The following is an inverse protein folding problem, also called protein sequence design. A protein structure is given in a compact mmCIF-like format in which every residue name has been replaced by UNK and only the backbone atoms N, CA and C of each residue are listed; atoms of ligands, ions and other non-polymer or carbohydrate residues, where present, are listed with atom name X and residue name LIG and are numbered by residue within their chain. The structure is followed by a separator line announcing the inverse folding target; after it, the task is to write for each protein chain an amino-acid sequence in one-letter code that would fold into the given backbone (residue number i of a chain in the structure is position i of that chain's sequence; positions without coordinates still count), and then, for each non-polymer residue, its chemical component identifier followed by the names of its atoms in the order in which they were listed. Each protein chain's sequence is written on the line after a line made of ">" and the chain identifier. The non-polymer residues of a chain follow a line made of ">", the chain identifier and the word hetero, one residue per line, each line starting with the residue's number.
data_IF_772950116546
#
_entry.id   IF_772950116546
#
_cell.length_a   1.000
_cell.length_b   1.000
_cell.length_c   1.000
_cell.angle_alpha   90.00
_cell.angle_beta   90.00
_cell.angle_gamma   90.00
#
_symmetry.space_group_name_H-M   'P 1'
#
loop_
_entity.id
_entity.type
_entity.pdbx_description
1 polymer ?
#
# COMPACT_ATOMS: atom_id res chain seq x y z
N UNK A 1 -0.43 6.03 -17.82
CA UNK A 1 -1.74 5.03 -17.38
C UNK A 1 -2.04 6.28 -15.76
N UNK A 2 -3.06 5.96 -15.65
CA UNK A 2 -3.00 6.59 -13.94
C UNK A 2 -2.51 6.07 -13.05
N UNK A 3 -1.96 7.21 -11.79
CA UNK A 3 -1.36 6.32 -10.77
C UNK A 3 -2.70 5.69 -9.80
N UNK A 4 -2.13 4.69 -9.26
CA UNK A 4 -3.58 4.29 -7.73
C UNK A 4 -3.54 5.59 -7.35
N UNK A 5 -4.72 5.44 -6.62
CA UNK A 5 -5.22 7.11 -5.74
C UNK A 5 -5.10 6.31 -4.86
N UNK A 6 -4.33 6.97 -3.57
CA UNK A 6 -4.48 6.26 -2.46
C UNK A 6 -4.86 7.61 -1.13
N UNK A 7 -6.34 6.84 -0.97
CA UNK A 7 -7.07 8.08 0.09
C UNK A 7 -5.60 8.10 1.34
N UNK A 8 -5.53 6.32 2.22
CA UNK A 8 -4.81 6.98 3.31
C UNK A 8 -4.36 5.27 3.36
N UNK A 9 -3.41 5.17 4.21
CA UNK A 9 -2.53 4.00 4.50
C UNK A 9 -2.35 3.62 6.07
N UNK A 10 -2.18 2.29 6.48
CA UNK A 10 -2.08 2.04 7.62
C UNK A 10 -1.08 0.92 7.82
N UNK A 11 -0.13 1.11 8.62
CA UNK A 11 0.89 -0.19 8.79
C UNK A 11 0.76 -0.57 9.96
N UNK A 12 0.96 -2.22 10.56
CA UNK A 12 1.22 -3.02 11.72
C UNK A 12 2.25 -3.84 11.67
N UNK A 13 3.27 -3.34 12.26
CA UNK A 13 4.62 -3.80 12.14
C UNK A 13 4.65 -4.96 12.89
N UNK A 14 3.98 -5.47 14.06
CA UNK A 14 3.72 -6.65 14.44
C UNK A 14 3.07 -7.70 13.50
N UNK A 15 2.25 -7.42 12.57
CA UNK A 15 2.00 -8.76 11.59
C UNK A 15 2.71 -8.14 10.02
N UNK A 16 3.03 -7.14 9.81
CA UNK A 16 3.89 -6.74 9.17
C UNK A 16 2.71 -6.56 7.66
N UNK A 17 1.55 -6.15 8.29
CA UNK A 17 0.21 -6.18 7.16
C UNK A 17 0.15 -4.08 6.99
N UNK A 18 0.24 -3.76 5.54
CA UNK A 18 0.01 -2.50 4.89
C UNK A 18 -1.08 -2.28 4.46
N UNK A 19 -2.03 -1.77 5.09
CA UNK A 19 -3.49 -1.69 4.45
C UNK A 19 -3.69 -0.46 3.93
N UNK A 20 -3.93 -0.65 2.55
CA UNK A 20 -4.13 0.85 1.92
C UNK A 20 -5.74 1.20 1.30
N UNK A 21 -6.39 2.07 1.38
CA UNK A 21 -7.47 2.92 0.86
C UNK A 21 -7.52 3.40 0.01
N UNK A 22 -8.35 3.23 -1.25
CA UNK A 22 -8.39 3.69 -2.51
C UNK A 22 -9.19 4.59 -2.78
N UNK A 23 -9.46 5.61 -3.64
CA UNK A 23 -10.02 6.50 -4.55
C UNK A 23 -10.68 6.38 -5.23
N UNK A 24 -11.97 6.32 -5.83
CA UNK A 24 -13.01 6.60 -5.50
C UNK A 24 -13.14 5.53 -4.68
N UNK A 25 -13.44 4.72 -5.16
CA UNK A 25 -14.21 3.10 -4.43
C UNK A 25 -14.03 3.04 -3.01
N UNK A 26 -13.11 3.79 -2.24
CA UNK A 26 -12.84 3.40 -0.89
C UNK A 26 -12.63 1.92 -0.47
N UNK A 27 -12.26 1.57 -1.63
CA UNK A 27 -11.84 -0.03 -0.79
C UNK A 27 -10.49 -0.33 -0.25
N UNK A 28 -10.59 -1.30 0.64
CA UNK A 28 -9.41 -1.54 1.06
C UNK A 28 -8.73 -2.57 1.14
N UNK A 29 -7.34 -2.37 0.75
CA UNK A 29 -6.97 -3.69 0.23
C UNK A 29 -5.40 -4.14 1.49
N UNK A 30 -5.44 -5.52 2.28
CA UNK A 30 -4.15 -5.52 2.81
C UNK A 30 -3.21 -6.50 2.23
N UNK A 31 -1.89 -5.85 2.21
CA UNK A 31 -0.57 -6.55 1.97
C UNK A 31 -0.08 -7.05 2.83
N UNK A 32 0.09 -8.32 2.53
CA UNK A 32 1.21 -9.15 3.40
C UNK A 32 2.82 -9.38 3.25
N UNK A 33 3.56 -9.56 4.44
CA UNK A 33 4.89 -9.32 4.50
C UNK A 33 5.38 -8.14 4.24
N UNK A 34 5.19 -6.83 3.98
CA UNK A 34 6.01 -5.77 3.88
C UNK A 34 6.27 -5.34 5.07
N UNK A 35 7.71 -5.38 4.50
CA UNK A 35 8.78 -5.10 5.52
C UNK A 35 8.77 -3.93 6.41
N UNK A 36 9.26 -3.54 7.15
CA UNK A 36 9.07 -2.06 8.47
C UNK A 36 9.69 -1.10 6.90
N UNK A 37 11.32 -1.62 6.44
CA UNK A 37 12.00 -0.64 5.88
C UNK A 37 11.32 -0.25 4.78
N UNK A 38 10.48 -1.04 4.07
CA UNK A 38 9.44 -0.79 2.70
C UNK A 38 8.46 0.36 2.79
N UNK A 39 7.55 0.20 4.00
CA UNK A 39 6.98 1.18 4.48
C UNK A 39 7.54 2.18 4.57
N UNK A 40 8.27 2.13 5.57
CA UNK A 40 9.31 3.85 5.54
C UNK A 40 9.47 4.21 4.38
N UNK A 41 10.06 3.53 3.31
CA UNK A 41 10.46 4.17 2.07
C UNK A 41 8.80 4.52 1.43
N UNK A 42 8.01 4.18 1.12
CA UNK A 42 6.89 4.12 0.89
C UNK A 42 6.24 5.58 1.47
N UNK A 43 6.46 5.91 2.95
CA UNK A 43 5.84 7.00 3.60
C UNK A 43 6.82 8.25 2.75
N UNK A 44 8.07 8.09 2.29
CA UNK A 44 9.28 8.99 2.14
C UNK A 44 8.96 9.37 0.44
N UNK A 45 8.30 8.60 0.07
CA UNK A 45 8.32 8.82 -1.65
C UNK A 45 7.09 10.03 -1.90
N UNK A 46 8.04 10.82 -2.55
CA UNK A 46 7.30 11.85 -3.34
C UNK A 46 6.09 11.56 -4.26
N UNK A 47 5.80 10.61 -4.13
CA UNK A 47 4.75 9.78 -5.47
C UNK A 47 4.15 8.53 -4.74
N UNK A 48 3.31 8.76 -3.84
CA UNK A 48 2.69 7.07 -3.31
C UNK A 48 2.00 6.52 -3.94
N UNK A 49 1.35 6.98 -5.01
CA UNK A 49 0.59 5.75 -5.95
C UNK A 49 2.01 5.52 -6.97
N UNK A 50 2.72 5.88 -7.21
CA UNK A 50 3.24 5.73 -8.31
C UNK A 50 4.42 4.52 -7.43
N UNK A 51 4.78 4.52 -5.87
CA UNK A 51 5.91 3.75 -4.94
C UNK A 51 5.17 2.80 -5.26
N UNK A 52 3.70 2.43 -5.11
CA UNK A 52 2.76 1.85 -4.47
C UNK A 52 2.76 0.81 -6.01
N UNK A 53 2.35 1.46 -7.57
CA UNK A 53 2.46 0.75 -8.67
C UNK A 53 3.91 -0.11 -8.88
N UNK A 54 5.00 0.28 -8.57
CA UNK A 54 6.31 -0.08 -9.19
C UNK A 54 6.77 -0.89 -7.79
N UNK A 55 6.25 -0.82 -6.82
CA UNK A 55 7.24 -1.73 -5.50
C UNK A 55 6.29 -2.49 -4.84
N UNK A 56 4.71 -1.98 -4.74
CA UNK A 56 4.11 -2.89 -3.79
C UNK A 56 3.70 -3.78 -4.49
N UNK A 57 1.99 -3.63 -5.47
CA UNK A 57 1.83 -3.86 -6.03
C UNK A 57 1.59 -4.95 -6.58
N UNK A 58 2.36 -5.64 -7.33
CA UNK A 58 2.56 -6.90 -8.25
C UNK A 58 3.81 -7.78 -7.53
N UNK A 59 4.32 -7.32 -6.15
CA UNK A 59 5.34 -7.95 -5.11
C UNK A 59 5.28 -8.57 -4.08
N UNK A 60 3.90 -8.50 -3.72
CA UNK A 60 3.02 -9.00 -2.12
C UNK A 60 1.78 -9.51 -2.58
N UNK A 61 1.57 -10.55 -1.71
CA UNK A 61 0.37 -10.67 -1.74
C UNK A 61 -1.01 -9.67 -0.99
N UNK A 62 -2.10 -10.01 -1.47
CA UNK A 62 -2.78 -8.90 -0.96
C UNK A 62 -4.52 -9.74 -1.17
N UNK A 63 -5.20 -8.67 -0.49
CA UNK A 63 -6.60 -9.56 -0.34
C UNK A 63 -7.47 -8.40 0.23
N UNK A 64 -8.30 -8.49 -0.66
CA UNK A 64 -9.27 -7.09 -0.81
C UNK A 64 -10.23 -7.63 0.81
N UNK A 65 -10.53 -6.29 1.73
CA UNK A 65 -10.90 -6.20 3.06
C UNK A 65 -12.51 -5.92 3.41
N UNK A 66 -12.37 -4.63 2.09
CA UNK A 66 -13.84 -4.06 2.65
C UNK A 66 -14.05 -3.45 0.92
#
# INVERSE_FOLDING_TARGET
>A
MPSAAIRSTQYDPATRILSIWFVPSGHRYDYADVAPATYAAFRKAASKGRFFNEFIRDHYSYRRVA
#
